data_IF_582605697865
#
_entry.id   IF_582605697865
#
_cell.length_a   1.000
_cell.length_b   1.000
_cell.length_c   1.000
_cell.angle_alpha   90.00
_cell.angle_beta   90.00
_cell.angle_gamma   90.00
#
_symmetry.space_group_name_H-M   'P 1'
#
loop_
_entity.id
_entity.type
_entity.pdbx_description
1 polymer ?
#
# COMPACT_ATOMS: atom_id res chain seq x y z
N UNK A 1 -46.76 -8.60 -12.16
CA UNK A 1 -45.44 -9.17 -12.74
C UNK A 1 -44.12 -8.08 -12.32
N UNK A 2 -43.47 -8.31 -11.24
CA UNK A 2 -42.95 -7.45 -10.71
C UNK A 2 -41.39 -7.67 -11.61
N UNK A 3 -40.64 -6.35 -12.22
CA UNK A 3 -39.59 -6.82 -13.13
C UNK A 3 -38.58 -6.56 -11.85
N UNK A 4 -37.78 -7.98 -11.50
CA UNK A 4 -36.21 -7.69 -10.62
C UNK A 4 -35.00 -6.92 -11.35
N UNK A 5 -34.29 -5.44 -10.82
CA UNK A 5 -33.84 -4.95 -11.24
C UNK A 5 -32.55 -5.81 -10.70
N UNK A 6 -31.78 -6.00 -11.74
CA UNK A 6 -30.21 -6.76 -11.44
C UNK A 6 -29.33 -5.26 -11.56
N UNK A 7 -29.03 -5.31 -10.21
CA UNK A 7 -28.09 -3.89 -10.18
C UNK A 7 -26.38 -4.40 -10.62
N UNK A 8 -26.32 -4.26 -11.64
CA UNK A 8 -24.72 -3.91 -11.74
C UNK A 8 -23.97 -3.59 -10.85
N UNK A 9 -23.60 -3.56 -10.31
CA UNK A 9 -22.45 -3.55 -9.54
C UNK A 9 -20.98 -3.22 -10.48
N UNK A 10 -20.83 -2.29 -10.69
CA UNK A 10 -19.05 -1.99 -11.18
C UNK A 10 -18.09 -2.50 -10.50
N UNK A 11 -17.57 -3.06 -10.68
CA UNK A 11 -16.56 -4.44 -10.21
C UNK A 11 -15.04 -3.09 -10.84
N UNK A 12 -15.19 -2.49 -9.42
CA UNK A 12 -14.11 -1.21 -9.58
C UNK A 12 -12.73 -2.44 -9.35
N UNK A 13 -11.70 -1.33 -10.99
CA UNK A 13 -10.58 -2.20 -11.01
C UNK A 13 -9.77 -1.62 -9.91
N UNK A 14 -9.06 -2.27 -9.22
CA UNK A 14 -8.18 -2.12 -8.26
C UNK A 14 -6.86 -1.44 -8.58
N UNK A 15 -6.49 -0.44 -7.95
CA UNK A 15 -5.48 0.18 -7.92
C UNK A 15 -4.31 -1.27 -6.99
N UNK A 16 -3.19 -0.91 -7.37
CA UNK A 16 -2.44 -1.59 -6.85
C UNK A 16 -1.95 -1.26 -5.08
N UNK A 17 -2.41 -2.24 -4.28
CA UNK A 17 -2.01 -2.08 -3.39
C UNK A 17 -0.39 -2.16 -2.54
N UNK A 18 -0.35 -1.12 -1.15
CA UNK A 18 1.02 -1.49 -0.53
C UNK A 18 1.39 -2.27 -0.39
N UNK A 19 3.10 -2.48 -0.29
CA UNK A 19 3.30 -3.77 -0.01
C UNK A 19 4.06 -3.85 1.09
N UNK A 20 3.28 -4.20 2.12
CA UNK A 20 3.13 -4.39 3.67
C UNK A 20 5.01 -4.26 4.01
N UNK A 21 5.95 -3.23 4.58
CA UNK A 21 6.86 -3.25 4.99
C UNK A 21 8.12 -2.60 3.68
N UNK A 22 7.64 -2.18 2.44
CA UNK A 22 8.27 -1.42 1.71
C UNK A 22 9.17 -0.25 1.88
N UNK A 23 10.26 -0.05 1.18
CA UNK A 23 10.84 1.18 1.63
C UNK A 23 10.08 2.54 0.63
N UNK A 24 10.73 4.10 1.43
CA UNK A 24 9.99 4.83 0.78
C UNK A 24 10.93 5.36 -0.75
N UNK A 25 11.76 4.19 -1.11
CA UNK A 25 12.74 4.77 -2.47
C UNK A 25 11.57 4.98 -3.80
N UNK A 26 10.30 4.22 -3.43
CA UNK A 26 8.83 4.57 -4.27
C UNK A 26 7.79 5.85 -3.87
N UNK A 27 8.66 6.19 -2.70
CA UNK A 27 7.19 6.95 -1.78
C UNK A 27 5.83 6.35 -1.54
N UNK A 28 5.49 5.72 -2.79
CA UNK A 28 3.68 4.99 -2.20
C UNK A 28 3.63 4.02 -2.02
N UNK A 29 5.74 3.26 -1.44
CA UNK A 29 5.24 1.81 -1.10
C UNK A 29 4.65 0.95 -2.48
N UNK A 30 4.38 1.00 -3.44
CA UNK A 30 3.85 -0.32 -4.43
C UNK A 30 4.95 -0.85 -5.10
N UNK A 31 4.98 -1.93 -5.91
CA UNK A 31 5.92 -3.00 -6.30
C UNK A 31 5.39 -2.38 -7.95
N UNK A 32 5.20 -1.29 -8.83
CA UNK A 32 4.49 -1.00 -10.06
C UNK A 32 5.68 0.13 -10.62
N UNK A 33 7.17 0.32 -10.11
CA UNK A 33 7.78 1.97 -10.62
C UNK A 33 8.98 1.39 -11.31
N UNK A 34 9.91 0.21 -11.27
CA UNK A 34 11.25 -0.28 -11.88
C UNK A 34 10.90 -1.78 -12.60
N UNK A 35 11.44 -2.19 -13.55
CA UNK A 35 11.47 -3.00 -14.82
C UNK A 35 11.82 -4.29 -13.77
N UNK A 36 11.80 -4.23 -12.53
CA UNK A 36 12.61 -5.54 -11.80
C UNK A 36 11.62 -6.22 -10.58
N UNK A 37 11.36 -5.22 -9.60
CA UNK A 37 10.82 -5.22 -8.51
C UNK A 37 9.24 -5.39 -8.62
N UNK A 38 8.23 -6.05 -9.46
CA UNK A 38 6.94 -6.09 -9.33
C UNK A 38 6.48 -6.67 -8.74
N UNK A 39 7.04 -7.88 -7.34
CA UNK A 39 6.33 -8.84 -6.79
C UNK A 39 6.12 -8.61 -5.41
N UNK A 40 5.30 -8.17 -5.00
CA UNK A 40 5.12 -8.31 -3.33
C UNK A 40 5.20 -9.80 -2.72
N UNK A 41 6.00 -9.59 -1.91
CA UNK A 41 6.40 -11.59 -1.24
C UNK A 41 6.54 -11.35 0.50
N UNK A 42 6.13 -12.15 1.14
CA UNK A 42 5.93 -11.67 2.52
C UNK A 42 7.18 -12.54 2.62
N UNK A 43 8.57 -11.68 3.68
CA UNK A 43 10.01 -12.14 3.43
C UNK A 43 10.05 -12.66 5.27
N UNK A 44 9.26 -11.68 5.84
CA UNK A 44 9.16 -12.22 7.43
C UNK A 44 8.46 -13.00 7.96
N UNK A 45 8.71 -13.91 9.11
CA UNK A 45 7.35 -14.59 9.78
C UNK A 45 7.33 -13.33 10.76
N UNK A 46 6.40 -14.11 11.80
CA UNK A 46 5.41 -13.77 12.72
C UNK A 46 6.02 -13.28 13.75
N UNK A 47 7.40 -12.87 13.68
CA UNK A 47 7.84 -12.74 14.53
C UNK A 47 9.26 -11.74 14.59
N UNK A 48 9.21 -11.42 13.12
CA UNK A 48 9.61 -10.41 11.85
C UNK A 48 10.69 -10.64 11.83
N UNK A 49 11.39 -12.55 12.22
CA UNK A 49 12.62 -12.70 11.52
C UNK A 49 12.41 -13.26 9.86
N UNK A 50 13.20 -13.33 9.25
CA UNK A 50 13.49 -14.56 8.12
C UNK A 50 12.60 -15.25 7.63
N UNK A 51 11.23 -15.35 6.89
CA UNK A 51 11.29 -16.65 6.64
C UNK A 51 11.58 -17.39 6.41
N UNK A 52 11.69 -18.63 6.95
CA UNK A 52 12.26 -19.68 5.98
C UNK A 52 10.94 -20.31 5.47
N UNK A 53 11.42 -21.09 4.21
CA UNK A 53 10.87 -21.36 2.87
C UNK A 53 11.03 -22.85 2.69
N UNK A 54 10.94 -23.72 3.77
CA UNK A 54 11.50 -25.35 3.99
C UNK A 54 12.87 -25.66 4.20
N UNK A 55 13.36 -26.63 4.03
CA UNK A 55 14.99 -26.58 3.97
C UNK A 55 15.87 -26.16 3.73
N UNK A 56 15.60 -25.10 2.62
CA UNK A 56 16.48 -25.07 1.81
C UNK A 56 16.79 -22.71 1.83
N UNK A 57 16.05 -22.92 3.46
CA UNK A 57 16.38 -21.31 3.74
C UNK A 57 15.54 -20.24 3.89
N UNK A 58 15.88 -19.48 3.94
CA UNK A 58 15.01 -17.93 3.70
C UNK A 58 15.38 -17.53 2.01
N UNK A 59 14.69 -16.43 1.87
CA UNK A 59 14.56 -16.07 0.01
C UNK A 59 15.84 -15.56 0.25
N UNK A 60 16.60 -14.37 1.00
CA UNK A 60 18.15 -13.86 0.86
C UNK A 60 18.72 -15.43 0.72
N UNK A 61 19.02 -16.19 1.68
CA UNK A 61 19.66 -17.46 0.55
C UNK A 61 19.29 -18.28 -0.04
N UNK A 62 18.36 -18.57 -0.34
CA UNK A 62 17.61 -19.42 -1.78
C UNK A 62 18.03 -18.55 -3.19
N UNK A 63 18.05 -16.84 -3.14
CA UNK A 63 18.14 -16.20 -4.14
C UNK A 63 19.79 -16.01 -4.45
N UNK A 64 20.30 -15.91 -3.34
CA UNK A 64 22.13 -15.79 -2.88
C UNK A 64 22.24 -13.84 -2.91
N UNK A 65 21.01 -13.32 -2.33
CA UNK A 65 20.79 -11.72 -1.60
C UNK A 65 21.20 -11.56 -0.15
N UNK A 66 21.97 -12.06 0.10
CA UNK A 66 22.19 -12.12 1.76
C UNK A 66 23.09 -10.66 1.96
N UNK A 67 23.54 -10.15 0.85
CA UNK A 67 24.31 -8.78 0.83
C UNK A 67 23.44 -7.59 1.01
N UNK A 68 21.72 -7.92 0.65
CA UNK A 68 20.85 -7.30 0.46
C UNK A 68 19.51 -7.40 1.12
N UNK A 69 19.94 -8.04 2.44
CA UNK A 69 19.18 -8.23 3.57
C UNK A 69 17.90 -7.34 3.91
N UNK A 70 17.19 -6.68 3.49
CA UNK A 70 16.35 -5.64 3.72
C UNK A 70 15.51 -5.85 5.25
N UNK A 71 15.70 -7.01 5.84
CA UNK A 71 14.82 -7.63 6.76
C UNK A 71 14.92 -6.08 8.04
N UNK A 72 15.64 -5.48 8.57
CA UNK A 72 15.85 -4.40 9.35
C UNK A 72 15.06 -3.22 8.97
N UNK A 73 15.32 -3.11 7.60
CA UNK A 73 13.95 -2.01 6.74
C UNK A 73 12.57 -2.41 6.76
N UNK A 74 12.38 -3.57 6.44
CA UNK A 74 11.07 -4.25 6.07
C UNK A 74 10.42 -4.40 8.15
N UNK A 75 11.02 -4.50 9.03
CA UNK A 75 11.06 -4.26 10.46
C UNK A 75 10.36 -2.45 11.10
N UNK A 76 11.12 -1.94 10.13
CA UNK A 76 10.91 -0.60 10.58
C UNK A 76 10.37 -0.04 10.13
N UNK A 77 9.52 -0.36 8.82
CA UNK A 77 8.50 -0.29 7.99
C UNK A 77 6.98 -0.85 8.43
N UNK A 78 7.45 -1.48 9.94
CA UNK A 78 5.77 -2.22 10.70
C UNK A 78 5.67 -3.02 9.24
N UNK A 79 5.93 -3.64 8.38
CA UNK A 79 5.93 -4.96 7.52
C UNK A 79 6.63 -6.71 7.98
N UNK A 80 5.64 -7.25 6.56
CA UNK A 80 6.56 -8.17 6.67
C UNK A 80 7.02 -8.79 5.22
N UNK A 81 7.31 -7.94 4.63
CA UNK A 81 6.83 -7.97 2.66
C UNK A 81 7.59 -7.01 2.27
N UNK A 82 7.83 -7.97 1.07
CA UNK A 82 8.45 -6.14 0.27
C UNK A 82 8.79 -6.31 -1.27
N UNK A 83 8.73 -5.20 -2.02
CA UNK A 83 9.05 -5.53 -3.83
C UNK A 83 10.28 -6.53 -3.77
N UNK A 84 9.91 -7.45 -4.28
CA UNK A 84 11.39 -8.66 -4.62
C UNK A 84 11.43 -8.69 -6.63
N UNK A 85 12.41 -8.90 -7.27
CA UNK A 85 12.88 -8.92 -8.42
C UNK A 85 11.80 -10.28 -9.06
N UNK A 86 11.37 -9.78 -10.21
CA UNK A 86 10.72 -11.23 -10.70
C UNK A 86 11.56 -11.95 -10.72
N UNK A 87 12.97 -12.22 -11.45
CA UNK A 87 13.74 -13.33 -11.45
C UNK A 87 14.16 -14.51 -10.16
N UNK A 88 13.87 -13.49 -8.85
CA UNK A 88 14.04 -13.62 -7.48
C UNK A 88 12.86 -14.41 -7.48
N UNK A 89 11.95 -13.85 -7.22
CA UNK A 89 10.45 -14.71 -7.71
C UNK A 89 10.15 -15.99 -8.32
N UNK A 90 10.58 -16.59 -9.99
CA UNK A 90 11.07 -17.38 -10.44
C UNK A 90 12.45 -18.33 -9.98
N UNK A 91 13.08 -18.10 -9.32
CA UNK A 91 14.02 -18.76 -8.78
C UNK A 91 13.59 -19.37 -7.13
N UNK A 92 13.16 -18.34 -6.16
CA UNK A 92 12.60 -18.77 -5.55
C UNK A 92 11.07 -20.12 -5.45
N UNK A 93 10.93 -19.72 -6.46
CA UNK A 93 9.39 -20.41 -6.91
C UNK A 93 10.01 -22.19 -7.39
N UNK A 94 10.81 -21.78 -7.96
CA UNK A 94 11.58 -23.11 -8.85
C UNK A 94 12.08 -24.06 -7.54
N UNK A 95 12.65 -23.25 -6.30
CA UNK A 95 13.56 -23.87 -5.61
C UNK A 95 12.52 -24.73 -4.77
N UNK A 96 11.30 -23.93 -4.39
CA UNK A 96 10.37 -24.91 -2.91
C UNK A 96 9.04 -24.76 -3.64
N UNK A 97 8.57 -24.72 -4.67
CA UNK A 97 7.54 -24.74 -5.39
C UNK A 97 6.21 -23.67 -4.95
N UNK A 98 5.53 -23.82 -5.77
CA UNK A 98 4.42 -22.31 -5.63
C UNK A 98 3.70 -22.45 -4.66
N UNK A 99 3.14 -23.97 -3.93
CA UNK A 99 2.64 -23.67 -3.07
C UNK A 99 2.56 -23.09 -1.51
N UNK A 100 4.13 -23.31 -1.38
CA UNK A 100 5.04 -22.68 0.06
C UNK A 100 5.13 -21.17 -0.57
N UNK A 101 4.89 -20.67 -1.54
CA UNK A 101 5.07 -19.34 -1.39
C UNK A 101 4.08 -18.26 -1.22
N UNK A 102 4.41 -17.13 -0.76
CA UNK A 102 3.45 -16.09 -0.06
C UNK A 102 3.75 -14.78 -0.13
N UNK A 103 2.77 -14.65 -1.43
CA UNK A 103 2.73 -13.76 -2.47
C UNK A 103 1.42 -12.86 -2.08
N UNK A 104 1.61 -11.54 -1.58
CA UNK A 104 0.47 -10.47 -1.61
C UNK A 104 -0.58 -10.28 -3.01
N UNK A 105 -0.99 -11.16 -3.45
CA UNK A 105 -1.67 -10.58 -5.19
C UNK A 105 -2.46 -8.82 -5.82
N UNK A 106 -2.61 -8.60 -4.00
CA UNK A 106 -3.04 -6.77 -4.41
C UNK A 106 -1.84 -6.33 -4.79
N UNK A 107 -0.75 -6.26 -4.21
CA UNK A 107 0.40 -5.45 -4.13
C UNK A 107 1.42 -5.94 -5.16
N UNK A 108 1.14 -7.29 -5.79
CA UNK A 108 1.73 -7.24 -7.02
C UNK A 108 1.22 -7.01 -8.16
N UNK A 109 1.95 -6.28 -8.97
CA UNK A 109 1.67 -5.91 -10.42
C UNK A 109 1.95 -7.29 -11.23
N UNK A 110 0.65 -8.24 -11.39
CA UNK A 110 0.79 -9.52 -12.54
C UNK A 110 0.41 -9.10 -13.16
N UNK A 111 0.03 -8.26 -13.66
CA UNK A 111 -0.38 -7.76 -15.17
C UNK A 111 1.48 -7.88 -15.74
N UNK A 112 1.69 -6.53 -15.56
CA UNK A 112 3.49 -6.56 -15.71
C UNK A 112 4.27 -7.99 -15.99
N UNK A 113 4.29 -9.09 -14.88
CA UNK A 113 4.93 -9.83 -15.06
C UNK A 113 4.30 -10.74 -15.78
N UNK A 114 2.87 -10.77 -15.61
CA UNK A 114 2.63 -11.88 -17.56
C UNK A 114 2.82 -11.21 -18.66
N UNK A 115 3.48 -10.39 -18.97
CA UNK A 115 3.67 -9.89 -20.01
C UNK A 115 5.71 -9.83 -19.76
N UNK A 116 6.02 -10.27 -19.05
CA UNK A 116 7.73 -10.67 -19.14
C UNK A 116 7.44 -11.54 -19.44
N UNK A 117 9.04 -12.00 -20.20
CA UNK A 117 9.49 -13.77 -20.38
C UNK A 117 10.48 -13.28 -19.26
N UNK A 118 11.69 -12.49 -19.39
CA UNK A 118 12.59 -12.73 -18.59
C UNK A 118 13.02 -11.60 -17.98
N UNK A 119 14.27 -11.67 -16.37
CA UNK A 119 14.23 -10.88 -15.36
C UNK A 119 16.06 -11.46 -15.02
N UNK A 120 16.73 -10.56 -15.03
CA UNK A 120 18.27 -11.16 -14.66
C UNK A 120 18.53 -12.12 -15.43
N UNK A 121 18.11 -12.37 -16.72
CA UNK A 121 18.23 -13.74 -17.33
C UNK A 121 18.21 -15.03 -17.39
N UNK A 122 16.66 -15.03 -16.01
CA UNK A 122 16.43 -15.75 -15.49
C UNK A 122 14.63 -15.81 -16.61
N UNK A 123 14.42 -17.37 -16.66
CA UNK A 123 13.31 -17.34 -17.18
C UNK A 123 11.67 -16.85 -16.28
N UNK A 124 11.42 -16.40 -16.46
CA UNK A 124 9.97 -16.34 -15.87
C UNK A 124 8.81 -17.24 -16.33
N UNK A 125 8.72 -17.94 -16.56
CA UNK A 125 7.37 -19.23 -16.44
C UNK A 125 7.27 -19.41 -15.22
N UNK A 126 8.02 -20.00 -14.00
CA UNK A 126 8.00 -20.07 -13.27
C UNK A 126 6.63 -19.64 -12.26
N UNK A 127 7.65 -18.06 -12.49
CA UNK A 127 6.77 -17.01 -11.66
C UNK A 127 5.16 -17.02 -11.91
N UNK A 128 5.38 -16.58 -13.74
CA UNK A 128 3.80 -16.68 -14.38
C UNK A 128 2.90 -17.56 -13.95
N UNK A 129 3.16 -18.87 -13.93
CA UNK A 129 2.33 -20.31 -13.82
C UNK A 129 1.84 -20.27 -12.48
N UNK A 130 3.13 -19.73 -11.35
CA UNK A 130 1.95 -19.10 -9.93
C UNK A 130 1.42 -18.27 -9.20
N UNK A 131 1.61 -17.22 -10.15
CA UNK A 131 1.15 -16.29 -10.17
C UNK A 131 -0.93 -16.53 -10.83
N UNK A 132 -0.81 -17.23 -12.18
CA UNK A 132 -1.98 -17.78 -12.66
C UNK A 132 -2.11 -18.33 -11.88
N UNK A 133 -2.10 -19.50 -11.10
CA UNK A 133 -2.49 -20.26 -9.82
C UNK A 133 -3.15 -19.39 -8.27
N UNK A 134 -1.89 -18.46 -8.00
CA UNK A 134 -2.52 -17.70 -6.50
C UNK A 134 -3.32 -16.23 -6.76
N UNK A 135 -3.45 -16.12 -7.55
CA UNK A 135 -3.48 -14.61 -8.39
C UNK A 135 -4.73 -14.91 -9.37
N UNK A 136 -5.16 -15.14 -9.63
CA UNK A 136 -6.39 -15.57 -10.86
C UNK A 136 -7.17 -14.67 -11.21
N UNK A 137 -7.86 -13.38 -10.36
CA UNK A 137 -8.23 -12.65 -10.37
C UNK A 137 -7.56 -11.56 -11.15
N UNK A 138 -6.35 -11.18 -10.96
CA UNK A 138 -5.11 -10.49 -11.32
C UNK A 138 -4.83 -10.83 -13.29
N UNK A 139 -5.05 -11.81 -13.73
CA UNK A 139 -4.70 -12.47 -14.87
C UNK A 139 -5.29 -11.75 -15.87
N UNK A 140 -4.49 -11.20 -16.81
CA UNK A 140 -5.55 -10.43 -17.66
C UNK A 140 -5.96 -9.09 -17.69
N UNK A 141 -5.78 -8.65 -16.62
CA UNK A 141 -6.02 -7.06 -16.80
C UNK A 141 -5.26 -6.39 -17.31
N UNK A 142 -5.09 -5.34 -17.86
CA UNK A 142 -4.52 -4.39 -18.60
C UNK A 142 -4.40 -3.08 -18.00
N UNK A 143 -2.48 -2.88 -17.46
CA UNK A 143 -2.83 -1.35 -16.85
C UNK A 143 -3.47 -0.36 -17.61
N UNK A 144 -3.66 -0.28 -18.71
CA UNK A 144 -4.51 0.96 -19.39
C UNK A 144 -5.71 0.56 -18.91
N UNK A 145 -6.83 -0.45 -18.12
CA UNK A 145 -8.11 -0.37 -17.72
C UNK A 145 -8.01 0.32 -16.05
N UNK A 146 -7.21 0.52 -15.08
CA UNK A 146 -7.31 0.95 -14.26
C UNK A 146 -7.55 2.70 -14.47
N UNK A 147 -8.88 2.83 -13.45
CA UNK A 147 -9.08 4.03 -13.73
C UNK A 147 -8.02 4.79 -12.65
N UNK A 148 -7.59 6.13 -13.95
CA UNK A 148 -7.20 7.18 -12.58
C UNK A 148 -8.42 7.63 -11.53
N UNK A 149 -7.95 7.04 -10.17
CA UNK A 149 -8.55 8.37 -9.61
C UNK A 149 -8.23 9.76 -9.21
N UNK A 150 -8.31 10.83 -10.16
CA UNK A 150 -8.36 11.85 -10.01
C UNK A 150 -8.62 12.29 -8.70
N UNK A 151 -7.48 13.18 -8.35
CA UNK A 151 -8.40 14.16 -6.86
C UNK A 151 -9.17 14.67 -7.22
N UNK A 152 -10.45 14.14 -6.83
CA UNK A 152 -11.62 14.86 -6.74
C UNK A 152 -11.31 16.12 -5.38
N UNK A 153 -10.77 17.19 -5.76
CA UNK A 153 -10.83 18.34 -4.93
C UNK A 153 -12.40 18.75 -4.63
N UNK A 154 -13.26 18.15 -3.63
CA UNK A 154 -14.20 18.79 -3.62
C UNK A 154 -14.22 19.88 -2.50
N UNK A 155 -14.26 21.08 -3.55
CA UNK A 155 -14.81 22.26 -2.85
C UNK A 155 -15.40 22.07 -2.02
N UNK A 156 -15.93 21.70 -0.57
CA UNK A 156 -17.36 21.87 0.60
C UNK A 156 -17.72 23.11 0.28
N UNK A 157 -18.62 23.51 -0.81
CA UNK A 157 -19.55 24.63 -0.63
C UNK A 157 -20.70 24.79 0.37
N UNK A 158 -20.35 24.71 1.45
CA UNK A 158 -20.85 25.36 3.02
C UNK A 158 -21.98 26.65 2.75
N UNK A 159 -23.59 26.08 2.63
CA UNK A 159 -24.40 26.82 2.40
C UNK A 159 -24.26 28.39 3.72
N UNK A 160 -23.98 29.32 3.30
CA UNK A 160 -24.15 30.52 3.86
C UNK A 160 -26.01 30.66 4.30
N UNK A 161 -26.82 30.07 5.53
CA UNK A 161 -27.58 30.29 5.78
C UNK A 161 -27.79 31.83 6.54
N UNK A 162 -28.53 32.95 5.92
CA UNK A 162 -28.28 34.36 6.29
C UNK A 162 -29.74 34.14 7.55
N UNK A 163 -29.16 34.55 8.34
CA UNK A 163 -30.15 34.50 8.92
C UNK A 163 -30.54 36.35 9.24
N UNK A 164 -31.65 36.78 8.69
CA UNK A 164 -31.91 38.57 9.02
C UNK A 164 -32.90 38.43 9.82
N UNK A 165 -32.68 38.88 10.94
CA UNK A 165 -33.72 39.07 12.19
C UNK A 165 -33.56 40.36 13.49
N UNK A 166 -33.51 41.35 12.96
CA UNK A 166 -32.97 41.97 14.13
C UNK A 166 -34.07 41.93 15.29
N UNK A 167 -33.57 42.29 16.64
CA UNK A 167 -34.45 43.07 17.92
C UNK A 167 -33.64 43.72 18.90
N UNK A 168 -33.74 45.01 18.83
CA UNK A 168 -32.96 45.39 19.65
C UNK A 168 -32.88 45.62 21.24
N UNK A 169 -32.27 46.37 22.25
CA UNK A 169 -32.72 47.30 23.44
C UNK A 169 -32.21 46.01 24.87
N UNK A 170 -30.56 46.59 24.86
CA UNK A 170 -31.02 47.12 26.39
C UNK A 170 -29.42 47.65 26.39
N UNK A 171 -29.31 48.91 27.35
CA UNK A 171 -27.81 49.90 27.49
C UNK A 171 -27.85 49.81 28.57
N UNK A 172 -26.71 49.94 28.44
CA UNK A 172 -25.52 50.64 30.16
C UNK A 172 -25.50 49.65 30.94
N UNK A 173 -24.20 49.66 32.04
CA UNK A 173 -24.36 49.71 33.27
C UNK A 173 -23.67 48.19 33.74
N UNK A 174 -22.05 47.77 33.57
CA UNK A 174 -20.85 48.25 34.30
C UNK A 174 -19.61 48.15 33.67
N UNK A 175 -19.59 49.33 33.34
CA UNK A 175 -17.87 49.26 33.43
C UNK A 175 -17.81 49.12 35.05
N UNK A 176 -17.35 48.56 35.58
CA UNK A 176 -16.24 48.79 36.33
C UNK A 176 -16.27 46.76 37.59
N UNK A 177 -15.36 46.20 36.93
CA UNK A 177 -15.04 45.01 37.78
C UNK A 177 -13.10 44.64 37.08
N UNK A 178 -12.75 45.76 37.70
CA UNK A 178 -10.98 45.45 37.81
C UNK A 178 -10.18 44.34 37.23
N UNK A 179 -9.79 45.09 35.81
CA UNK A 179 -8.07 44.87 35.80
C UNK A 179 -7.20 45.28 37.03
N UNK A 180 -6.69 44.18 37.12
CA UNK A 180 -5.43 44.37 38.12
C UNK A 180 -4.51 43.07 37.14
N UNK A 181 -3.48 43.52 36.73
CA UNK A 181 -2.11 42.90 36.29
C UNK A 181 -1.09 43.36 37.71
N UNK A 182 -0.88 42.26 38.31
CA UNK A 182 0.27 41.30 39.18
C UNK A 182 1.94 41.98 38.29
N UNK A 183 2.29 42.69 38.52
CA UNK A 183 4.13 43.07 38.43
C UNK A 183 4.53 42.75 39.49
N UNK A 184 5.74 42.31 39.80
CA UNK A 184 6.69 41.69 40.89
C UNK A 184 7.45 42.99 41.25
N UNK A 185 7.96 43.32 42.71
CA UNK A 185 9.12 42.46 42.36
C UNK A 185 9.74 42.31 43.77
N UNK A 186 11.40 41.18 43.07
CA UNK A 186 12.48 41.15 43.85
C UNK A 186 12.84 41.01 45.50
N UNK A 187 14.04 40.36 45.50
CA UNK A 187 14.94 40.27 46.43
C UNK A 187 14.63 39.69 47.75
N UNK A 188 15.49 39.13 48.48
CA UNK A 188 16.48 38.80 49.18
C UNK A 188 17.03 37.59 49.48
#
# INVERSE_FOLDING_TARGET
MARAALCLLPLAAADLAVCPGEGARYQDFKCNHDPTHRVCAKLLDGQGQPKDWGSKGNFWQITGQEAFQWDDQIRENHGDSWCICMWATARLIATVGCENVHLDCRATDVAYVEKSYTDGGVDLAPAKQCLQQKCPQFVGLDDASTPRLGHSAQAVSTPVLAVSGALLSAVALLLAYRARPNSAPAEL
#
